data_IF_409213980707
#
_entry.id   IF_409213980707
#
_cell.length_a   1.000
_cell.length_b   1.000
_cell.length_c   1.000
_cell.angle_alpha   90.00
_cell.angle_beta   90.00
_cell.angle_gamma   90.00
#
_symmetry.space_group_name_H-M   'P 1'
#
loop_
_entity.id
_entity.type
_entity.pdbx_description
1 polymer ?
#
# COMPACT_ATOMS: atom_id res chain seq x y z
N UNK A 1 -9.76 1.32 -3.81
CA UNK A 1 -8.61 0.81 -4.79
C UNK A 1 -9.57 -0.32 -5.01
N UNK A 2 -8.50 -1.61 -6.00
CA UNK A 2 -8.18 -3.02 -6.13
C UNK A 2 -7.05 -3.77 -5.54
N UNK A 3 -7.06 -4.80 -5.41
CA UNK A 3 -5.55 -5.16 -4.61
C UNK A 3 -4.88 -6.18 -6.60
N UNK A 4 -3.96 -5.74 -6.75
CA UNK A 4 -3.67 -6.13 -7.84
C UNK A 4 -2.43 -6.96 -7.54
N UNK A 5 -1.41 -6.90 -8.86
CA UNK A 5 -0.01 -7.93 -8.41
C UNK A 5 0.49 -7.75 -7.10
N UNK A 6 0.20 -8.96 -6.53
CA UNK A 6 0.98 -9.41 -5.46
C UNK A 6 2.55 -10.13 -5.75
N UNK A 7 3.83 -9.02 -5.53
CA UNK A 7 5.52 -9.31 -5.74
C UNK A 7 5.59 -10.31 -4.39
N UNK A 8 6.72 -11.37 -4.85
CA UNK A 8 7.20 -12.13 -4.31
C UNK A 8 8.00 -11.70 -3.10
N UNK A 9 7.91 -12.10 -1.90
CA UNK A 9 8.89 -11.73 -0.66
C UNK A 9 10.12 -11.31 -0.94
N UNK A 10 10.58 -10.02 -1.19
CA UNK A 10 12.32 -9.80 -1.21
C UNK A 10 12.62 -9.70 0.33
N UNK A 11 13.67 -10.12 0.40
CA UNK A 11 14.41 -10.70 1.78
C UNK A 11 15.75 -10.29 1.77
N UNK A 12 16.80 -9.09 2.72
CA UNK A 12 18.05 -9.82 2.47
C UNK A 12 18.21 -9.66 3.63
N UNK A 13 19.46 -9.31 4.06
CA UNK A 13 20.27 -9.33 5.98
C UNK A 13 19.58 -8.16 6.92
N UNK A 14 19.46 -7.16 6.05
CA UNK A 14 18.83 -6.06 6.96
C UNK A 14 17.39 -5.67 6.70
N UNK A 15 16.82 -6.54 5.77
CA UNK A 15 15.25 -5.75 5.25
C UNK A 15 14.68 -7.13 4.62
N UNK A 16 13.10 -6.78 4.99
CA UNK A 16 12.36 -7.58 4.42
C UNK A 16 11.35 -7.28 3.84
N UNK A 17 10.50 -7.29 2.86
CA UNK A 17 9.41 -6.62 2.28
C UNK A 17 8.72 -7.41 1.46
N UNK A 18 6.89 -7.45 1.24
CA UNK A 18 6.66 -8.18 -0.11
C UNK A 18 5.80 -6.64 -0.65
N UNK A 19 5.40 -6.62 -1.74
CA UNK A 19 5.10 -5.33 -2.58
C UNK A 19 3.69 -5.58 -3.08
N UNK A 20 2.63 -4.83 -3.18
CA UNK A 20 1.74 -4.68 -3.38
C UNK A 20 1.10 -4.26 -4.51
N UNK A 21 0.89 -4.18 -5.54
CA UNK A 21 0.54 -3.24 -6.46
C UNK A 21 -1.47 -2.93 -6.21
N UNK A 22 -2.31 -1.83 -6.28
CA UNK A 22 -3.40 -1.49 -5.71
C UNK A 22 -3.09 -0.16 -7.01
N UNK A 23 -4.61 -1.00 -7.70
CA UNK A 23 -5.40 -0.11 -8.93
C UNK A 23 -6.60 0.87 -8.43
N UNK A 24 -6.51 1.93 -9.02
CA UNK A 24 -7.59 3.10 -8.85
C UNK A 24 -8.82 1.94 -9.60
N UNK A 25 -10.17 2.16 -9.41
CA UNK A 25 -11.36 1.75 -9.91
C UNK A 25 -11.29 1.53 -10.91
N UNK A 26 -11.12 3.40 -11.81
CA UNK A 26 -11.21 3.45 -13.43
C UNK A 26 -9.64 2.96 -14.03
N UNK A 27 -8.54 2.32 -13.11
CA UNK A 27 -7.73 1.83 -13.80
C UNK A 27 -6.61 2.91 -14.33
N UNK A 28 -6.27 3.94 -13.89
CA UNK A 28 -5.62 4.98 -14.14
C UNK A 28 -4.34 5.31 -13.41
N UNK A 29 -4.84 4.85 -12.09
CA UNK A 29 -3.69 5.28 -11.71
C UNK A 29 -3.56 4.18 -10.65
N UNK A 30 -1.64 3.55 -10.11
CA UNK A 30 -1.09 2.71 -10.03
C UNK A 30 0.02 2.93 -8.81
N UNK A 31 -0.63 2.63 -7.59
CA UNK A 31 0.50 2.83 -6.70
C UNK A 31 0.96 1.23 -6.17
N UNK A 32 2.19 2.03 -5.62
CA UNK A 32 2.72 0.53 -4.97
C UNK A 32 2.97 0.49 -3.12
N UNK A 33 2.24 -0.93 -3.04
CA UNK A 33 2.35 -0.74 -1.36
C UNK A 33 3.22 -1.47 -0.63
N UNK A 34 4.09 -1.10 -0.08
CA UNK A 34 5.52 -1.93 0.23
C UNK A 34 4.68 -2.23 1.66
N UNK A 35 4.83 -3.47 2.31
CA UNK A 35 4.79 -4.18 3.38
C UNK A 35 6.11 -4.75 3.90
N UNK A 36 6.23 -3.85 5.35
CA UNK A 36 7.70 -4.36 5.80
C UNK A 36 7.68 -5.07 6.91
N UNK A 37 8.73 -5.67 6.92
CA UNK A 37 8.94 -6.55 8.31
C UNK A 37 7.90 -7.81 8.85
N UNK A 38 7.26 -7.30 9.69
CA UNK A 38 6.22 -8.68 10.02
C UNK A 38 5.33 -8.36 9.49
N UNK A 39 4.66 -6.85 8.93
CA UNK A 39 3.88 -6.79 8.07
C UNK A 39 3.34 -7.66 6.09
N UNK A 40 4.89 -7.76 5.80
CA UNK A 40 5.17 -8.74 4.65
C UNK A 40 4.09 -10.16 5.08
N UNK A 41 4.01 -10.60 5.87
CA UNK A 41 2.89 -11.78 6.46
C UNK A 41 1.69 -11.53 6.60
N UNK A 42 1.28 -10.65 6.23
CA UNK A 42 -0.45 -9.85 6.09
C UNK A 42 -0.97 -10.80 5.32
N UNK A 43 -2.08 -11.43 5.42
CA UNK A 43 -3.07 -12.16 4.36
C UNK A 43 -3.57 -10.60 3.68
N UNK A 44 -3.17 -10.86 2.05
CA UNK A 44 -3.63 -9.81 1.46
C UNK A 44 -5.00 -10.28 0.82
N UNK A 45 -6.17 -9.16 1.05
CA UNK A 45 -7.30 -10.08 0.13
C UNK A 45 -7.12 -10.03 -1.48
N UNK A 46 -8.06 -11.18 -2.01
CA UNK A 46 -7.61 -11.70 -3.03
C UNK A 46 -7.45 -10.41 -4.15
N UNK A 47 -7.01 -11.00 -5.45
CA UNK A 47 -6.85 -9.81 -6.78
C UNK A 47 -8.25 -9.68 -7.12
N UNK A 48 -8.23 -8.32 -7.49
CA UNK A 48 -9.37 -7.95 -7.67
C UNK A 48 -10.21 -7.42 -6.77
N UNK A 49 -10.44 -7.61 -5.89
CA UNK A 49 -10.99 -7.37 -4.66
C UNK A 49 -11.10 -6.04 -4.11
N UNK A 50 -11.98 -5.12 -4.14
CA UNK A 50 -11.66 -3.70 -3.36
C UNK A 50 -11.25 -3.81 -2.02
N UNK A 51 -10.54 -3.11 -1.54
CA UNK A 51 -9.77 -2.67 -0.26
C UNK A 51 -9.59 -1.36 0.02
N UNK A 52 -9.63 -1.56 1.42
CA UNK A 52 -9.35 -0.30 2.69
C UNK A 52 -8.09 -0.75 2.93
N UNK A 53 -6.95 0.10 2.51
CA UNK A 53 -5.69 0.08 3.57
C UNK A 53 -5.41 1.34 4.35
N UNK A 54 -5.15 0.73 6.20
CA UNK A 54 -5.43 1.43 6.98
C UNK A 54 -3.99 2.14 7.85
N UNK A 55 -3.88 3.25 8.14
CA UNK A 55 -2.59 3.39 9.18
C UNK A 55 -1.59 2.93 8.06
N UNK A 56 -1.32 3.25 7.24
CA UNK A 56 0.02 3.13 5.95
C UNK A 56 0.64 4.39 6.01
N UNK A 57 1.94 5.09 5.61
CA UNK A 57 2.85 6.13 5.32
C UNK A 57 2.82 6.52 3.69
N UNK A 58 2.66 7.49 3.42
CA UNK A 58 2.86 8.02 1.90
C UNK A 58 4.44 8.07 1.68
N UNK A 59 5.10 7.79 0.94
CA UNK A 59 6.38 8.21 0.74
C UNK A 59 6.73 8.28 -1.35
N UNK A 60 7.57 10.20 -1.23
CA UNK A 60 7.35 9.96 -2.09
C UNK A 60 8.92 10.08 -2.99
N UNK A 61 9.56 9.43 -3.33
CA UNK A 61 11.20 8.91 -3.91
C UNK A 61 11.17 9.36 -5.40
N UNK A 62 11.85 10.47 -5.75
CA UNK A 62 12.37 11.05 -7.37
C UNK A 62 11.41 10.82 -7.83
N UNK A 63 9.83 11.28 -7.51
CA UNK A 63 8.87 11.51 -8.32
C UNK A 63 7.85 10.43 -8.44
N UNK A 64 7.81 9.29 -7.80
CA UNK A 64 7.25 8.30 -7.08
C UNK A 64 6.52 8.04 -6.29
N UNK A 65 5.58 8.23 -6.09
CA UNK A 65 4.61 7.40 -4.83
C UNK A 65 4.38 6.24 -4.60
N UNK A 66 4.36 5.68 -3.35
CA UNK A 66 4.21 4.71 -2.96
C UNK A 66 3.82 4.45 -1.34
N UNK A 67 2.89 3.52 -1.24
CA UNK A 67 2.46 3.61 0.26
C UNK A 67 3.28 2.67 1.19
N UNK A 68 3.78 2.98 2.44
CA UNK A 68 4.54 2.03 3.12
C UNK A 68 3.47 1.72 4.32
N UNK A 69 3.88 0.07 4.70
CA UNK A 69 2.97 0.29 6.05
C UNK A 69 4.03 0.74 7.32
N UNK A 70 3.32 0.34 8.20
CA UNK A 70 2.91 0.49 9.97
C UNK A 70 3.19 -0.93 10.55
N UNK A 71 3.92 -0.73 11.55
CA UNK A 71 3.55 -1.93 12.29
C UNK A 71 1.68 -1.90 13.11
N UNK A 72 0.94 -0.87 12.57
CA UNK A 72 -0.68 -0.55 12.25
C UNK A 72 -1.67 -1.05 11.15
N UNK A 73 -0.44 -1.32 10.08
CA UNK A 73 -1.35 -1.61 8.89
C UNK A 73 -2.50 -2.49 9.23
N UNK A 74 -3.70 -2.31 8.17
CA UNK A 74 -4.79 -3.47 7.88
C UNK A 74 -5.04 -3.19 6.66
N UNK A 75 -5.02 -4.23 5.90
CA UNK A 75 -5.64 -4.42 4.59
C UNK A 75 -7.53 -5.18 4.75
N UNK A 76 -8.35 -4.56 4.54
CA UNK A 76 -9.67 -5.18 4.32
C UNK A 76 -10.22 -5.01 3.04
N UNK A 77 -10.83 -6.64 2.64
CA UNK A 77 -11.87 -6.22 1.92
C UNK A 77 -12.79 -5.53 2.16
N UNK A 78 -13.77 -4.83 0.95
CA UNK A 78 -14.52 -3.73 1.10
C UNK A 78 -15.55 -3.87 0.27
N UNK A 79 -16.80 -3.59 0.29
CA UNK A 79 -17.69 -3.09 -0.92
C UNK A 79 -17.71 -1.67 -1.53
N UNK A 80 -17.37 -0.97 -0.08
CA UNK A 80 -17.50 0.60 -0.38
C UNK A 80 -16.36 1.03 -1.49
N UNK A 81 -17.13 1.94 -2.55
CA UNK A 81 -16.36 2.50 -3.42
C UNK A 81 -15.83 3.84 -3.30
N UNK A 82 -15.64 3.61 -2.10
CA UNK A 82 -15.90 5.39 -1.12
C UNK A 82 -14.27 6.10 -1.78
N UNK A 83 -14.68 7.11 -2.13
CA UNK A 83 -13.65 7.59 -3.14
C UNK A 83 -12.83 7.87 -1.36
N UNK A 84 -11.17 8.32 -1.47
CA UNK A 84 -10.14 8.26 -1.08
C UNK A 84 -10.72 9.38 -0.40
N UNK A 85 -10.65 9.47 0.93
CA UNK A 85 -11.16 10.74 2.17
C UNK A 85 -9.57 10.67 3.09
N UNK A 86 -8.68 11.39 2.52
CA UNK A 86 -7.69 11.55 4.10
C UNK A 86 -7.08 12.76 3.36
N UNK A 87 -7.36 13.75 4.68
CA UNK A 87 -6.31 14.81 5.08
C UNK A 87 -4.50 14.66 4.98
N UNK A 88 -4.34 14.90 3.94
CA UNK A 88 -2.49 15.16 4.00
C UNK A 88 -2.12 15.83 5.07
N UNK A 89 -1.70 15.79 6.22
CA UNK A 89 -1.45 16.79 7.13
C UNK A 89 0.04 16.45 7.38
N UNK A 90 0.98 17.35 6.62
CA UNK A 90 2.67 17.33 6.75
C UNK A 90 3.05 16.56 5.82
N UNK A 91 3.53 17.16 4.52
CA UNK A 91 4.47 16.61 3.65
C UNK A 91 6.11 17.06 4.16
N UNK A 92 6.47 16.27 5.18
CA UNK A 92 7.74 16.54 5.12
C UNK A 92 8.83 16.06 4.48
N UNK A 93 9.26 17.56 3.81
CA UNK A 93 10.10 17.10 2.18
C UNK A 93 11.51 16.89 3.28
N UNK A 94 12.41 15.82 3.42
CA UNK A 94 13.64 16.18 3.54
C UNK A 94 14.45 16.54 2.90
N UNK A 95 15.47 17.51 2.49
CA UNK A 95 16.02 18.02 1.98
C UNK A 95 17.38 17.54 2.42
#
# INVERSE_FOLDING_TARGET
MTAGDIHNLIESSNSRRKELTLESLDGQDIIICKLWGETADLVVPPIDSIITATCVQVAVWKGTMSLNSTNLTKLKETDEETLFQGELEGLEILE
#
